data_IF_194624986790
#
_entry.id   IF_194624986790
#
_cell.length_a   1.000
_cell.length_b   1.000
_cell.length_c   1.000
_cell.angle_alpha   90.00
_cell.angle_beta   90.00
_cell.angle_gamma   90.00
#
_symmetry.space_group_name_H-M   'P 1'
#
loop_
_entity.id
_entity.type
_entity.pdbx_description
1 polymer ?
#
# COMPACT_ATOMS: atom_id res chain seq x y z
N UNK A 1 3.16 -32.78 -5.66
CA UNK A 1 4.52 -32.23 -4.53
C UNK A 1 4.97 -30.95 -4.55
N UNK A 2 4.59 -30.03 -3.46
CA UNK A 2 4.94 -28.49 -3.13
C UNK A 2 6.15 -28.55 -3.05
N UNK A 3 6.73 -28.03 -4.24
CA UNK A 3 8.19 -26.94 -3.75
C UNK A 3 8.56 -25.67 -3.44
N UNK A 4 8.93 -25.31 -2.35
CA UNK A 4 8.67 -24.36 -1.79
C UNK A 4 9.86 -23.38 -2.22
N UNK A 5 10.55 -23.58 -3.49
CA UNK A 5 12.11 -23.22 -3.40
C UNK A 5 11.96 -22.28 -5.04
N UNK A 6 10.69 -21.73 -5.53
CA UNK A 6 10.57 -20.17 -6.68
C UNK A 6 10.03 -19.27 -5.70
N UNK A 7 11.11 -18.75 -4.96
CA UNK A 7 10.52 -17.18 -4.20
C UNK A 7 10.80 -16.15 -5.70
N UNK A 8 9.37 -16.04 -6.31
CA UNK A 8 9.06 -15.14 -7.22
C UNK A 8 8.46 -14.49 -6.92
N UNK A 9 9.20 -12.93 -6.53
CA UNK A 9 8.49 -11.40 -6.07
C UNK A 9 7.62 -11.52 -7.38
N UNK A 10 6.62 -11.33 -6.86
CA UNK A 10 5.69 -11.18 -8.36
C UNK A 10 6.18 -9.51 -8.79
N UNK A 11 6.53 -8.98 -9.72
CA UNK A 11 6.75 -7.84 -9.71
C UNK A 11 5.46 -6.99 -10.33
N UNK A 12 4.77 -6.10 -8.98
CA UNK A 12 3.44 -5.14 -9.07
C UNK A 12 3.61 -4.11 -9.90
N UNK A 13 3.62 -3.86 -10.49
CA UNK A 13 3.60 -2.44 -11.49
C UNK A 13 2.67 -1.43 -10.93
N UNK A 14 2.24 -1.00 -10.15
CA UNK A 14 1.52 -0.60 -9.34
C UNK A 14 1.24 1.32 -10.11
N UNK A 15 0.69 1.40 -11.33
CA UNK A 15 0.55 2.43 -12.06
C UNK A 15 -0.34 3.96 -10.85
N UNK A 16 0.30 5.15 -10.61
CA UNK A 16 -0.71 5.72 -10.21
C UNK A 16 -2.27 5.97 -10.86
N UNK A 17 -3.03 5.82 -9.91
CA UNK A 17 -4.75 6.15 -10.04
C UNK A 17 -4.87 5.90 -9.02
N UNK A 18 -5.03 7.58 -8.50
CA UNK A 18 -6.15 8.36 -7.64
C UNK A 18 -7.26 7.75 -7.26
N UNK A 19 -7.72 6.80 -6.25
CA UNK A 19 -8.65 6.37 -5.64
C UNK A 19 -9.53 7.62 -5.11
N UNK A 20 -9.56 8.87 -5.16
CA UNK A 20 -10.32 9.70 -4.51
C UNK A 20 -11.22 10.38 -6.01
N UNK A 21 -12.72 9.93 -5.82
CA UNK A 21 -13.65 10.09 -6.58
C UNK A 21 -13.98 9.62 -7.78
N UNK A 22 -14.79 8.39 -7.97
CA UNK A 22 -15.66 8.30 -8.53
C UNK A 22 -17.26 7.53 -7.49
N UNK A 23 -17.69 8.17 -7.26
CA UNK A 23 -19.49 8.10 -7.52
C UNK A 23 -19.43 8.63 -8.74
N UNK A 24 -19.81 8.06 -9.67
CA UNK A 24 -20.57 8.24 -11.09
C UNK A 24 -22.09 7.98 -10.51
N UNK A 25 -22.36 9.52 -10.60
CA UNK A 25 -23.79 9.58 -11.07
C UNK A 25 -24.24 8.96 -11.88
N UNK A 26 -24.88 7.83 -11.91
CA UNK A 26 -25.74 6.95 -13.47
C UNK A 26 -26.89 7.85 -13.08
N UNK A 27 -27.28 8.95 -13.98
CA UNK A 27 -28.41 9.47 -14.51
C UNK A 27 -28.85 8.72 -15.64
N UNK A 28 -30.09 7.81 -15.18
CA UNK A 28 -30.89 6.84 -16.52
C UNK A 28 -32.26 6.61 -15.47
N UNK A 29 -32.90 7.38 -16.23
CA UNK A 29 -34.39 7.37 -16.54
C UNK A 29 -34.68 6.06 -16.35
N UNK A 30 -35.19 5.27 -15.70
CA UNK A 30 -35.89 4.27 -15.64
C UNK A 30 -36.41 3.82 -14.08
N UNK A 31 -38.40 3.43 -14.15
CA UNK A 31 -38.39 3.12 -12.58
C UNK A 31 -38.23 2.19 -12.02
N UNK A 32 -36.81 1.75 -11.62
CA UNK A 32 -36.27 1.03 -10.67
C UNK A 32 -36.25 1.63 -9.16
N UNK A 33 -36.95 0.79 -8.22
CA UNK A 33 -36.27 1.72 -6.63
C UNK A 33 -34.67 1.53 -6.67
N UNK A 34 -33.90 2.18 -7.12
CA UNK A 34 -33.00 2.01 -6.68
C UNK A 34 -32.45 2.53 -5.16
N UNK A 35 -32.12 1.60 -4.68
CA UNK A 35 -31.47 1.75 -3.00
C UNK A 35 -30.63 2.73 -3.52
N UNK A 36 -30.07 3.20 -2.40
CA UNK A 36 -29.23 4.12 -2.84
C UNK A 36 -27.85 3.05 -2.56
N UNK A 37 -27.08 2.75 -3.71
CA UNK A 37 -25.87 1.83 -3.45
C UNK A 37 -25.14 1.89 -1.87
N UNK A 38 -25.36 0.99 -1.35
CA UNK A 38 -24.06 1.15 -0.19
C UNK A 38 -22.80 2.16 -0.79
N UNK A 39 -22.48 3.01 -0.24
CA UNK A 39 -21.20 3.39 -0.26
C UNK A 39 -19.77 3.23 0.44
N UNK A 40 -19.92 1.84 0.55
CA UNK A 40 -19.15 0.88 1.42
C UNK A 40 -18.33 -0.13 0.24
N UNK A 41 -17.33 -0.84 0.14
CA UNK A 41 -16.87 -1.52 -0.49
C UNK A 41 -17.02 -2.48 -0.21
N UNK A 42 -17.33 -3.88 -0.86
CA UNK A 42 -17.47 -5.28 -0.72
C UNK A 42 -16.89 -5.57 0.07
N UNK A 43 -16.78 -6.62 1.54
CA UNK A 43 -15.66 -7.00 2.65
C UNK A 43 -14.97 -8.10 1.67
N UNK A 44 -13.84 -7.87 2.32
CA UNK A 44 -12.46 -8.65 1.66
C UNK A 44 -11.98 -7.47 0.72
N UNK A 45 -12.21 -6.44 -0.01
CA UNK A 45 -11.60 -5.37 -0.54
C UNK A 45 -10.42 -4.66 -0.11
N UNK A 46 -9.69 -4.66 -1.38
CA UNK A 46 -8.29 -3.79 -0.87
C UNK A 46 -7.68 -2.66 -1.25
N UNK A 47 -7.27 -1.95 -0.60
CA UNK A 47 -6.65 -0.79 -1.16
C UNK A 47 -5.34 -0.96 -1.49
N UNK A 48 -5.15 -1.30 -2.96
CA UNK A 48 -3.73 -1.06 -3.75
C UNK A 48 -2.86 -0.69 -3.91
N UNK A 49 -3.08 0.76 -3.34
CA UNK A 49 -2.04 1.92 -3.25
C UNK A 49 -1.96 2.90 -2.02
N UNK A 50 -1.49 2.44 -0.79
CA UNK A 50 -1.62 3.28 -0.11
C UNK A 50 0.02 3.83 0.46
N UNK A 51 0.02 5.22 1.09
CA UNK A 51 1.74 5.30 1.45
C UNK A 51 0.72 5.67 2.54
N UNK A 52 2.03 5.59 3.72
CA UNK A 52 1.93 5.96 5.57
C UNK A 52 3.58 6.93 5.14
N UNK A 53 3.19 7.99 5.98
CA UNK A 53 4.04 9.28 5.67
C UNK A 53 4.40 9.69 7.12
N UNK A 54 5.51 9.77 7.59
CA UNK A 54 5.67 10.45 9.15
C UNK A 54 7.29 11.12 9.51
N UNK A 55 7.11 12.35 8.96
CA UNK A 55 8.31 13.47 8.56
C UNK A 55 9.30 13.13 9.93
N UNK A 56 8.34 13.01 11.03
CA UNK A 56 8.90 13.63 12.21
C UNK A 56 10.13 12.28 13.09
N UNK A 57 9.51 11.22 12.57
CA UNK A 57 10.43 9.65 12.84
C UNK A 57 11.09 9.32 11.64
N UNK A 58 10.59 9.60 10.63
CA UNK A 58 11.60 9.24 9.60
C UNK A 58 11.89 10.78 8.50
N UNK A 59 13.16 11.18 8.61
CA UNK A 59 13.36 12.36 8.07
C UNK A 59 12.51 12.11 6.56
N UNK A 60 12.70 12.80 5.76
CA UNK A 60 12.54 12.57 4.09
C UNK A 60 14.11 12.95 3.29
N UNK A 61 14.21 12.25 2.22
CA UNK A 61 15.47 12.49 1.59
C UNK A 61 15.08 14.37 1.25
N UNK A 62 16.58 14.68 1.13
CA UNK A 62 16.77 16.09 0.99
C UNK A 62 16.68 16.30 -0.19
N UNK A 63 15.41 17.74 -0.44
CA UNK A 63 15.09 17.95 -1.76
C UNK A 63 13.56 17.57 -1.48
N UNK A 64 12.74 16.93 -0.87
CA UNK A 64 11.81 16.49 -0.69
C UNK A 64 10.64 17.17 -0.90
N UNK A 65 9.55 17.83 -1.40
CA UNK A 65 8.39 17.63 -0.69
C UNK A 65 8.48 18.52 0.12
N UNK A 66 7.52 19.34 0.91
CA UNK A 66 7.05 19.47 2.28
C UNK A 66 5.52 18.95 2.30
N UNK A 67 5.25 17.53 3.25
CA UNK A 67 3.96 17.08 3.45
C UNK A 67 3.96 16.98 4.75
N UNK A 68 2.72 16.29 5.57
CA UNK A 68 1.83 16.61 6.77
C UNK A 68 2.33 14.68 6.98
N UNK A 69 1.87 14.41 8.66
CA UNK A 69 2.12 13.30 8.68
C UNK A 69 0.58 12.28 8.21
N UNK A 70 0.84 11.21 8.12
CA UNK A 70 -0.65 10.19 7.94
C UNK A 70 0.03 9.01 8.19
N UNK A 71 -0.29 8.18 9.32
CA UNK A 71 0.04 7.17 9.81
C UNK A 71 -0.53 6.11 9.56
N UNK A 72 -0.35 4.89 10.09
CA UNK A 72 -1.06 3.45 9.81
C UNK A 72 -2.34 3.82 10.42
N UNK A 73 -2.59 4.57 12.18
CA UNK A 73 -3.77 4.84 12.39
C UNK A 73 -4.92 5.51 11.69
N UNK A 74 -4.28 6.71 10.88
CA UNK A 74 -5.01 7.28 9.82
C UNK A 74 -5.95 6.73 8.62
N UNK A 75 -5.00 5.70 8.24
CA UNK A 75 -5.16 4.73 7.62
C UNK A 75 -6.07 3.82 7.36
N UNK A 76 -5.98 3.34 9.15
CA UNK A 76 -6.96 2.67 9.36
C UNK A 76 -8.80 3.08 9.95
N UNK A 77 -8.56 4.31 10.00
CA UNK A 77 -9.89 5.35 10.33
C UNK A 77 -10.37 5.73 8.78
N UNK A 78 -9.51 5.88 7.72
CA UNK A 78 -10.19 5.82 6.09
C UNK A 78 -10.85 4.56 6.04
N UNK A 79 -10.23 3.54 5.84
CA UNK A 79 -10.56 2.05 5.70
C UNK A 79 -11.46 1.85 6.07
N UNK A 80 -12.03 1.72 7.51
CA UNK A 80 -13.03 1.38 8.24
C UNK A 80 -14.12 2.42 7.52
N UNK A 81 -14.01 3.09 7.29
CA UNK A 81 -14.93 4.42 6.91
C UNK A 81 -15.75 3.63 5.22
N UNK A 82 -14.53 3.52 4.58
CA UNK A 82 -14.81 3.01 3.19
C UNK A 82 -15.02 1.42 3.36
N UNK A 83 -15.46 0.51 4.29
CA UNK A 83 -15.65 -0.80 4.22
C UNK A 83 -14.15 -1.34 3.32
N UNK A 84 -12.88 -0.71 3.33
CA UNK A 84 -11.79 -1.71 2.98
C UNK A 84 -11.02 -2.04 3.97
N UNK A 85 -10.83 -3.23 4.27
CA UNK A 85 -10.38 -3.79 5.21
C UNK A 85 -8.38 -4.03 5.06
N UNK A 86 -8.01 -4.23 3.77
CA UNK A 86 -6.75 -4.65 3.27
C UNK A 86 -6.20 -3.63 2.86
N UNK A 87 -4.75 -3.56 2.95
CA UNK A 87 -3.97 -2.53 2.28
C UNK A 87 -2.86 -3.07 1.56
N UNK A 88 -2.50 -2.85 0.53
CA UNK A 88 -0.75 -2.79 0.22
C UNK A 88 0.04 -1.35 -0.05
N UNK A 89 0.49 -1.11 1.23
CA UNK A 89 1.62 0.00 1.34
C UNK A 89 2.56 -0.10 0.37
N UNK A 90 2.92 1.36 -0.26
CA UNK A 90 3.85 1.55 -1.54
C UNK A 90 4.83 2.20 -0.40
N UNK A 91 6.24 1.61 -0.54
CA UNK A 91 7.03 2.69 -0.57
C UNK A 91 7.03 3.85 -1.16
N UNK A 92 7.17 5.36 -0.50
CA UNK A 92 7.72 6.41 -1.16
C UNK A 92 8.47 7.08 -1.45
N UNK A 93 8.08 7.62 -2.60
CA UNK A 93 10.12 8.25 -3.40
C UNK A 93 10.67 9.28 -2.09
N UNK A 94 10.00 9.64 -1.11
CA UNK A 94 10.79 10.57 -0.45
C UNK A 94 11.58 10.19 0.32
N UNK A 95 11.20 9.00 0.86
CA UNK A 95 12.03 8.10 1.47
C UNK A 95 13.54 7.18 0.95
N UNK A 96 13.43 7.32 -0.36
CA UNK A 96 14.12 6.66 -1.77
C UNK A 96 14.28 5.07 -1.24
N UNK A 97 15.15 4.48 -0.47
CA UNK A 97 15.37 3.22 -0.52
C UNK A 97 15.47 2.52 1.07
N UNK A 98 15.12 3.52 2.07
CA UNK A 98 14.87 3.66 3.46
C UNK A 98 13.48 2.91 3.49
N UNK A 99 12.92 1.71 3.79
CA UNK A 99 11.74 1.21 3.88
C UNK A 99 11.26 1.06 5.18
N UNK A 100 12.11 1.64 6.31
CA UNK A 100 11.53 1.47 7.61
C UNK A 100 10.41 1.74 8.41
N UNK A 101 10.06 2.79 7.70
CA UNK A 101 8.43 2.76 8.24
C UNK A 101 7.12 2.32 7.68
N UNK A 102 7.17 1.36 6.41
CA UNK A 102 6.55 0.69 5.74
C UNK A 102 6.83 -0.65 6.82
N UNK A 103 7.84 -1.30 6.98
CA UNK A 103 8.54 -2.16 7.96
C UNK A 103 7.73 -2.40 8.82
N UNK A 104 7.86 -0.74 9.34
CA UNK A 104 7.28 -1.18 11.06
C UNK A 104 5.51 -1.04 10.95
N UNK A 105 5.60 -0.90 9.74
CA UNK A 105 3.84 -0.55 9.62
C UNK A 105 3.33 -1.48 9.31
N UNK A 106 3.96 -2.51 8.62
CA UNK A 106 3.63 -4.26 8.43
C UNK A 106 3.84 -5.04 9.40
N UNK A 107 4.40 -4.71 10.56
CA UNK A 107 4.72 -5.36 11.71
C UNK A 107 3.77 -5.21 12.69
N UNK A 108 2.84 -4.47 12.11
CA UNK A 108 1.74 -3.20 13.29
C UNK A 108 0.76 -3.95 12.51
N UNK A 109 0.20 -4.29 11.15
CA UNK A 109 -0.69 -4.62 10.60
C UNK A 109 -1.02 -6.23 10.86
N UNK A 110 0.49 -6.81 10.26
CA UNK A 110 0.72 -8.19 10.05
C UNK A 110 -0.17 -8.36 8.42
N UNK A 111 0.80 -9.51 8.00
CA UNK A 111 0.48 -10.18 6.61
C UNK A 111 -1.22 -10.37 6.13
N UNK A 112 -2.26 -10.72 7.27
CA UNK A 112 -3.51 -10.96 6.87
C UNK A 112 -4.32 -9.88 6.18
N UNK A 113 -3.71 -8.74 6.82
CA UNK A 113 -4.42 -7.06 6.41
C UNK A 113 -3.68 -6.00 5.62
N UNK A 114 -2.00 -6.18 5.55
CA UNK A 114 -1.15 -5.50 5.05
C UNK A 114 -0.16 -6.25 4.04
N UNK A 115 -0.20 -5.95 2.77
CA UNK A 115 1.52 -6.52 1.84
C UNK A 115 1.83 -5.14 2.06
N UNK A 116 3.25 -5.68 1.46
CA UNK A 116 4.24 -4.40 0.88
C UNK A 116 5.04 -4.55 -0.33
N UNK A 117 5.65 -2.94 -0.99
CA UNK A 117 6.12 -3.32 -1.94
C UNK A 117 6.71 -1.76 -1.51
N UNK A 118 8.42 -2.55 -1.72
CA UNK A 118 9.05 -1.86 -1.11
C UNK A 118 10.36 -1.28 -2.50
N UNK A 119 11.41 -0.05 -2.56
CA UNK A 119 12.15 0.03 -3.25
C UNK A 119 13.71 -0.45 -2.84
N UNK A 120 14.80 -0.77 -3.42
CA UNK A 120 15.78 -1.12 -2.36
C UNK A 120 17.29 -1.44 -3.44
N UNK A 121 18.40 -1.34 -2.80
CA UNK A 121 19.53 -0.95 -3.91
C UNK A 121 19.72 -2.96 -3.76
N UNK A 122 19.84 -3.27 -4.94
CA UNK A 122 20.44 -4.29 -5.23
C UNK A 122 21.82 -4.57 -5.05
N UNK A 123 22.74 -3.66 -4.62
CA UNK A 123 23.91 -3.92 -4.47
C UNK A 123 24.38 -4.00 -2.98
N UNK A 124 23.43 -3.05 -2.33
CA UNK A 124 23.52 -3.36 -0.66
C UNK A 124 22.90 -4.36 0.49
N UNK A 125 21.32 -4.69 -0.55
CA UNK A 125 20.44 -5.62 -0.09
C UNK A 125 21.14 -7.03 -0.35
N UNK A 126 20.87 -7.81 0.79
CA UNK A 126 20.79 -9.38 0.91
C UNK A 126 19.71 -10.04 0.78
N UNK A 127 20.52 -11.53 0.28
CA UNK A 127 18.89 -12.12 0.22
C UNK A 127 18.39 -12.85 1.35
N UNK A 128 19.01 -12.64 2.27
CA UNK A 128 18.55 -13.01 3.68
C UNK A 128 17.48 -11.37 3.97
N UNK A 129 18.08 -10.21 3.92
CA UNK A 129 16.82 -9.18 4.05
C UNK A 129 15.78 -9.12 3.21
N UNK A 130 16.18 -9.84 2.18
CA UNK A 130 14.75 -9.81 1.22
C UNK A 130 13.72 -11.11 2.17
N UNK A 131 14.22 -12.28 2.45
CA UNK A 131 13.66 -13.08 3.25
C UNK A 131 12.62 -12.51 4.58
N UNK A 132 13.49 -12.21 4.89
CA UNK A 132 13.04 -11.40 6.23
C UNK A 132 11.52 -10.53 5.86
N UNK A 133 11.82 -9.18 5.11
CA UNK A 133 10.72 -8.56 4.38
C UNK A 133 9.88 -9.44 3.71
N UNK A 134 10.19 -10.51 2.91
CA UNK A 134 9.17 -11.28 2.64
C UNK A 134 8.11 -12.23 3.69
N UNK A 135 8.75 -12.51 4.74
CA UNK A 135 8.24 -13.07 5.77
C UNK A 135 6.77 -11.77 6.73
N UNK A 136 7.61 -10.67 6.46
CA UNK A 136 7.43 -9.78 7.04
C UNK A 136 5.70 -9.30 6.15
N UNK A 137 5.48 -9.86 4.85
CA UNK A 137 4.65 -9.29 3.72
C UNK A 137 5.03 -8.83 2.71
N UNK A 138 6.16 -8.38 2.46
CA UNK A 138 6.75 -7.86 1.15
C UNK A 138 6.30 -8.75 -0.06
N UNK A 139 5.60 -7.92 -1.05
CA UNK A 139 5.43 -8.90 -2.08
C UNK A 139 5.97 -8.57 -3.16
N UNK A 140 6.63 -7.21 -3.65
CA UNK A 140 6.28 -6.81 -4.66
C UNK A 140 7.51 -5.34 -4.66
N UNK A 141 8.60 -5.03 -5.53
CA UNK A 141 9.28 -4.03 -5.87
C UNK A 141 9.21 -2.98 -6.76
N UNK A 142 8.72 -1.48 -5.78
CA UNK A 142 8.29 -0.55 -7.38
C UNK A 142 9.93 -0.11 -7.75
N UNK A 143 10.05 0.05 -9.32
CA UNK A 143 11.19 0.62 -10.22
C UNK A 143 10.79 2.29 -10.25
N UNK A 144 12.07 3.57 -9.89
CA UNK A 144 11.45 4.39 -9.97
C UNK A 144 12.63 4.85 -10.56
N UNK A 145 12.08 6.00 -11.71
CA UNK A 145 13.02 6.02 -12.88
C UNK A 145 13.75 7.31 -12.23
N UNK A 146 14.95 7.44 -12.30
CA UNK A 146 15.80 9.05 -12.00
C UNK A 146 15.15 10.09 -12.93
#
# INVERSE_FOLDING_TARGET
>A
TYNPGNMLIHVFVANCLFISQVLARVTSSSNVCISKPDSRMPNGSWDSHLHVLDPVRFPPLPGSYEFGTYTAWDATIEETRLGCSHMVLIQPSVYGNDNTLLIDTLKAFGPNRALGVIVFDVANTSVAQLQDWNDLGVRGVRFISP
#
